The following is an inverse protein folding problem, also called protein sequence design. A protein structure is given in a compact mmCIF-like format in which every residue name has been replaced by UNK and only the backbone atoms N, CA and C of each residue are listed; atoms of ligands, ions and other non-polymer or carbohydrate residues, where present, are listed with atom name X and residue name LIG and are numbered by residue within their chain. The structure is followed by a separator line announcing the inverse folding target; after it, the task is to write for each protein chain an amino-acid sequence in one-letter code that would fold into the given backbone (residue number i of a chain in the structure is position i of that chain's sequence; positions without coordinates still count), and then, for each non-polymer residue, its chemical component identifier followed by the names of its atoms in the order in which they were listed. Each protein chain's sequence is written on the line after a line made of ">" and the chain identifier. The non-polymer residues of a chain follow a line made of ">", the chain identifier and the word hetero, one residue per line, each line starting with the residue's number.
data_IF_215155357797
#
_entry.id   IF_215155357797
#
_cell.length_a   1.000
_cell.length_b   1.000
_cell.length_c   1.000
_cell.angle_alpha   90.00
_cell.angle_beta   90.00
_cell.angle_gamma   90.00
#
_symmetry.space_group_name_H-M   'P 1'
#
loop_
_entity.id
_entity.type
_entity.pdbx_description
1 polymer ?
#
# COMPACT_ATOMS: atom_id res chain seq x y z
N UNK A 1 25.31 -25.14 2.92
CA UNK A 1 24.29 -25.21 2.64
C UNK A 1 23.61 -23.60 2.17
N UNK A 2 23.15 -23.39 0.57
CA UNK A 2 22.80 -22.09 0.71
C UNK A 2 21.59 -21.82 0.96
N UNK A 3 21.23 -20.90 1.49
CA UNK A 3 19.73 -20.67 1.92
C UNK A 3 19.31 -20.30 0.82
N UNK A 4 18.04 -21.03 0.37
CA UNK A 4 17.02 -20.22 -0.75
C UNK A 4 16.44 -19.15 -0.36
N UNK A 5 17.32 -18.09 -1.27
CA UNK A 5 16.07 -16.69 -1.43
C UNK A 5 15.05 -17.23 -2.50
N UNK A 6 13.83 -16.67 -1.54
CA UNK A 6 12.41 -16.72 -1.92
C UNK A 6 12.23 -15.11 -2.86
N UNK A 7 12.94 -15.36 -4.31
CA UNK A 7 12.52 -14.59 -5.54
C UNK A 7 11.42 -14.97 -5.62
N UNK A 8 10.32 -14.20 -4.91
CA UNK A 8 8.80 -14.28 -5.52
C UNK A 8 8.87 -13.38 -6.89
N UNK A 9 9.03 -14.21 -8.24
CA UNK A 9 9.11 -13.70 -9.46
C UNK A 9 7.71 -13.62 -10.00
N UNK A 10 7.68 -12.33 -9.92
CA UNK A 10 5.92 -11.93 -10.31
C UNK A 10 6.38 -11.23 -11.89
N UNK A 11 4.88 -11.36 -12.60
CA UNK A 11 5.32 -11.08 -13.58
C UNK A 11 4.58 -9.63 -14.25
N UNK A 12 4.86 -9.34 -15.53
CA UNK A 12 4.06 -7.88 -15.77
C UNK A 12 3.59 -7.24 -14.80
N UNK A 13 3.71 -6.77 -13.81
CA UNK A 13 4.03 -5.44 -13.53
C UNK A 13 2.40 -4.93 -12.23
N UNK A 14 2.22 -6.37 -12.17
CA UNK A 14 1.13 -6.44 -11.50
C UNK A 14 1.14 -6.61 -9.90
N UNK A 15 2.32 -7.23 -9.80
CA UNK A 15 2.56 -7.74 -8.05
C UNK A 15 3.71 -7.90 -7.59
N UNK A 16 4.64 -7.40 -7.96
CA UNK A 16 6.02 -7.51 -7.17
C UNK A 16 6.36 -6.66 -6.44
N UNK A 17 6.80 -7.55 -5.19
CA UNK A 17 7.48 -6.12 -4.44
C UNK A 17 9.06 -5.61 -4.75
N UNK A 18 8.66 -4.87 -5.49
CA UNK A 18 9.69 -4.32 -5.91
C UNK A 18 10.71 -3.30 -4.89
N UNK A 19 10.47 -4.11 -3.40
CA UNK A 19 11.36 -3.88 -2.30
C UNK A 19 11.61 -5.23 -1.47
N UNK A 20 12.75 -4.79 -0.62
CA UNK A 20 12.98 -5.82 0.25
C UNK A 20 12.94 -5.27 2.09
N UNK A 21 12.18 -5.72 2.71
CA UNK A 21 12.43 -4.86 3.85
C UNK A 21 13.64 -5.95 4.28
N UNK A 22 14.65 -4.85 5.22
CA UNK A 22 15.74 -5.29 6.29
C UNK A 22 14.85 -4.73 8.03
N UNK A 23 15.49 -5.43 9.00
CA UNK A 23 15.23 -5.68 10.40
C UNK A 23 16.49 -4.24 10.53
N UNK A 24 16.75 -3.80 11.72
CA UNK A 24 17.71 -3.09 11.72
C UNK A 24 18.86 -3.51 11.49
N UNK A 25 19.33 -4.70 11.89
CA UNK A 25 20.60 -5.50 12.09
C UNK A 25 21.24 -5.76 10.93
N UNK A 26 19.97 -6.30 9.78
CA UNK A 26 20.58 -6.40 8.68
C UNK A 26 21.03 -5.28 7.71
N UNK A 27 20.36 -4.23 7.81
CA UNK A 27 20.46 -2.87 7.63
C UNK A 27 21.77 -1.66 8.00
N UNK A 28 22.39 -2.32 9.13
CA UNK A 28 23.41 -1.54 9.80
C UNK A 28 24.28 -2.92 9.35
N UNK A 29 24.42 -4.14 9.19
CA UNK A 29 25.46 -4.79 8.58
C UNK A 29 25.44 -4.52 6.60
N UNK A 30 24.72 -4.27 6.22
CA UNK A 30 24.95 -3.46 4.85
C UNK A 30 25.54 -2.17 4.60
N UNK A 31 25.15 -1.11 6.17
CA UNK A 31 26.01 0.15 5.61
C UNK A 31 27.18 -0.30 6.11
N UNK A 32 27.46 -1.00 6.57
CA UNK A 32 29.18 -1.51 7.76
C UNK A 32 29.80 -1.70 6.04
N UNK A 33 29.23 -2.58 5.55
CA UNK A 33 29.71 -3.70 4.11
C UNK A 33 29.94 -2.29 3.13
N UNK A 34 29.16 -1.39 3.09
CA UNK A 34 29.18 -0.35 1.81
C UNK A 34 30.08 0.39 2.25
N UNK A 35 29.86 0.93 3.34
CA UNK A 35 30.95 2.07 3.67
C UNK A 35 30.64 3.11 2.70
N UNK A 36 29.65 3.83 2.40
CA UNK A 36 29.00 4.70 1.74
C UNK A 36 29.74 6.49 2.45
N UNK A 37 30.07 6.83 1.31
CA UNK A 37 31.18 8.56 1.81
C UNK A 37 30.04 9.43 1.52
N UNK A 38 29.25 9.29 0.67
CA UNK A 38 28.09 10.51 0.49
C UNK A 38 27.24 9.47 0.52
N UNK A 39 26.03 9.94 1.19
CA UNK A 39 24.59 9.63 1.37
C UNK A 39 23.72 11.14 1.06
N UNK A 40 22.47 10.50 0.10
CA UNK A 40 21.86 11.90 0.21
C UNK A 40 20.15 11.60 1.17
N UNK A 41 20.28 12.37 2.39
CA UNK A 41 19.45 11.83 3.36
C UNK A 41 18.35 13.15 2.92
N UNK A 42 16.61 12.34 3.00
CA UNK A 42 15.35 12.95 2.53
C UNK A 42 14.77 13.17 4.14
N UNK A 43 14.48 13.79 4.23
CA UNK A 43 13.44 14.97 4.95
C UNK A 43 12.29 14.95 4.38
N UNK A 44 11.09 15.83 5.09
CA UNK A 44 10.13 16.03 4.50
C UNK A 44 9.93 16.79 3.50
N UNK A 45 10.68 17.93 3.96
CA UNK A 45 10.96 19.31 4.08
C UNK A 45 12.01 19.81 2.80
N UNK A 46 13.21 19.08 3.29
CA UNK A 46 14.19 19.05 2.99
C UNK A 46 14.77 17.64 2.41
N UNK A 47 15.97 17.78 1.55
CA UNK A 47 16.99 16.60 1.06
C UNK A 47 18.39 17.51 1.03
N UNK A 48 19.10 16.70 2.22
CA UNK A 48 20.50 16.89 2.11
C UNK A 48 21.32 15.91 1.39
N UNK A 49 22.63 16.07 0.88
CA UNK A 49 23.77 15.94 0.60
C UNK A 49 24.97 15.70 1.77
N UNK A 50 25.15 14.63 2.09
CA UNK A 50 26.24 14.50 3.25
C UNK A 50 27.31 13.85 2.87
N UNK A 51 28.50 14.32 3.12
CA UNK A 51 29.59 13.87 2.46
C UNK A 51 30.75 13.90 3.99
N UNK A 52 31.44 12.37 4.02
CA UNK A 52 32.11 11.79 5.40
C UNK A 52 30.97 11.63 6.27
N UNK A 53 29.88 11.19 6.93
CA UNK A 53 28.97 11.03 7.25
C UNK A 53 29.70 9.82 8.33
N UNK A 54 29.40 9.70 9.26
CA UNK A 54 29.67 8.26 9.82
C UNK A 54 28.09 7.79 9.75
N UNK A 55 27.53 7.43 9.21
CA UNK A 55 26.39 7.08 9.12
C UNK A 55 26.04 5.56 10.23
N UNK A 56 26.74 4.74 10.78
CA UNK A 56 26.67 4.03 11.67
C UNK A 56 26.28 4.42 13.00
N UNK A 57 27.03 5.57 13.23
CA UNK A 57 26.70 6.21 14.42
C UNK A 57 25.04 6.41 14.61
N UNK A 58 24.77 6.87 13.75
CA UNK A 58 23.05 6.87 13.82
C UNK A 58 22.14 6.02 14.23
N UNK A 59 22.21 4.92 13.47
CA UNK A 59 21.39 3.91 13.37
C UNK A 59 22.45 2.33 14.11
N UNK A 60 23.31 2.54 15.03
CA UNK A 60 23.61 1.72 15.89
C UNK A 60 22.51 1.09 16.92
N UNK A 61 22.06 1.65 17.18
CA UNK A 61 21.25 2.09 18.44
C UNK A 61 20.01 2.03 18.74
N UNK A 62 19.35 1.54 16.81
CA UNK A 62 17.50 2.37 16.65
C UNK A 62 16.71 0.27 16.57
N UNK A 63 16.50 0.28 17.61
CA UNK A 63 16.02 -1.14 17.57
C UNK A 63 14.59 -0.20 17.15
N UNK A 64 13.39 -1.25 16.54
CA UNK A 64 12.00 -1.27 16.39
C UNK A 64 11.77 -0.38 14.69
N UNK A 65 12.82 -0.55 13.85
CA UNK A 65 13.07 -0.23 12.22
C UNK A 65 12.57 -1.20 11.35
N UNK A 66 11.64 -1.03 10.50
CA UNK A 66 12.35 -1.88 9.53
C UNK A 66 12.16 -0.76 8.17
N UNK A 67 13.45 -1.63 7.17
CA UNK A 67 14.09 -0.70 6.15
C UNK A 67 13.60 -1.04 4.87
N UNK A 68 12.93 -0.66 4.25
CA UNK A 68 12.28 -0.78 3.20
C UNK A 68 13.46 -0.18 2.10
N UNK A 69 14.37 -1.34 1.37
CA UNK A 69 15.10 -1.00 0.30
C UNK A 69 14.15 -1.13 -1.03
N UNK A 70 14.18 0.03 -1.77
CA UNK A 70 13.51 -0.07 -3.29
C UNK A 70 14.27 -0.81 -4.09
N UNK A 71 13.91 -1.44 -5.24
CA UNK A 71 14.76 -2.12 -6.19
C UNK A 71 14.03 -1.88 -7.54
N UNK A 72 14.65 -2.27 -8.25
CA UNK A 72 14.34 -1.79 -9.60
C UNK A 72 13.25 -2.76 -10.09
N UNK A 73 12.03 -2.62 -10.09
CA UNK A 73 11.12 -3.21 -11.04
C UNK A 73 11.42 -4.46 -12.36
N UNK A 74 11.06 -5.32 -12.37
CA UNK A 74 11.55 -6.43 -13.67
C UNK A 74 10.72 -6.08 -15.02
N UNK A 75 9.89 -4.44 -14.86
CA UNK A 75 9.16 -3.85 -15.48
C UNK A 75 10.75 -3.26 -16.60
N UNK A 76 10.65 -3.06 -18.22
CA UNK A 76 11.20 -2.32 -19.01
C UNK A 76 11.22 -0.72 -18.44
N UNK A 77 10.41 -0.50 -17.75
CA UNK A 77 9.77 0.90 -17.90
C UNK A 77 10.07 1.16 -16.20
N UNK A 78 10.32 0.58 -15.36
CA UNK A 78 10.44 1.45 -13.73
C UNK A 78 11.97 1.13 -12.84
N UNK A 79 12.56 2.36 -13.32
CA UNK A 79 13.60 1.87 -12.14
C UNK A 79 13.27 2.13 -10.93
N UNK A 80 14.26 1.68 -9.86
CA UNK A 80 14.71 2.00 -8.51
C UNK A 80 14.47 3.26 -8.32
N UNK A 81 15.01 4.21 -9.20
CA UNK A 81 15.22 5.38 -8.76
C UNK A 81 14.22 6.39 -8.93
N UNK A 82 12.69 5.61 -9.86
CA UNK A 82 11.49 6.50 -10.51
C UNK A 82 10.45 5.85 -9.31
N UNK A 83 10.38 4.52 -8.76
CA UNK A 83 9.58 4.17 -8.00
C UNK A 83 9.96 4.77 -6.30
N UNK A 84 11.19 4.79 -6.13
CA UNK A 84 11.66 5.38 -4.75
C UNK A 84 10.96 6.76 -4.94
N UNK A 85 11.25 7.48 -5.83
CA UNK A 85 10.58 9.45 -6.14
C UNK A 85 9.06 9.05 -5.88
N UNK A 86 8.42 7.87 -6.62
CA UNK A 86 6.90 8.15 -6.45
C UNK A 86 6.54 8.05 -5.09
N UNK A 87 6.99 7.06 -4.62
CA UNK A 87 6.91 6.87 -2.88
C UNK A 87 7.11 7.86 -1.87
N UNK A 88 8.23 8.61 -2.16
CA UNK A 88 8.51 9.72 -1.19
C UNK A 88 7.92 10.55 -1.48
N UNK A 89 7.39 10.65 -2.98
CA UNK A 89 6.14 12.22 -3.08
C UNK A 89 4.97 12.03 -2.45
N UNK A 90 4.88 10.19 -2.73
CA UNK A 90 3.35 10.13 -2.01
C UNK A 90 3.16 10.22 -0.22
N UNK A 91 4.37 10.03 0.35
CA UNK A 91 4.97 10.14 1.81
C UNK A 91 5.17 11.71 2.00
N UNK A 92 6.04 12.28 1.21
CA UNK A 92 5.95 13.77 1.66
C UNK A 92 4.49 14.77 1.43
N UNK A 93 3.34 14.13 0.18
CA UNK A 93 2.10 14.50 0.46
C UNK A 93 0.74 14.16 1.67
N UNK A 94 1.28 13.02 2.00
CA UNK A 94 0.74 12.44 3.28
C UNK A 94 1.20 12.96 4.44
N UNK A 95 2.19 13.42 4.47
CA UNK A 95 2.82 13.99 5.75
C UNK A 95 2.30 15.72 5.74
N UNK A 96 2.02 16.42 4.60
CA UNK A 96 1.95 17.92 4.57
C UNK A 96 -0.06 18.08 4.91
N UNK A 97 -0.62 16.89 4.56
CA UNK A 97 -2.09 16.57 5.02
C UNK A 97 -2.47 16.04 6.38
N UNK A 98 -1.34 15.26 6.94
CA UNK A 98 -1.54 14.44 8.23
C UNK A 98 -0.78 15.28 9.32
N UNK A 99 0.03 16.30 8.94
CA UNK A 99 0.95 16.98 9.80
C UNK A 99 1.85 16.50 10.66
N UNK A 100 1.35 16.83 12.24
CA UNK A 100 2.19 15.82 13.03
C UNK A 100 1.58 14.38 13.81
N UNK A 101 0.38 14.17 12.64
CA UNK A 101 -0.42 13.02 13.69
C UNK A 101 0.02 11.74 12.37
N UNK A 102 0.97 12.05 11.49
CA UNK A 102 1.61 10.98 10.80
C UNK A 102 1.80 9.62 10.97
N UNK A 103 2.33 9.62 12.26
CA UNK A 103 2.68 8.04 12.81
C UNK A 103 1.39 7.49 13.56
N UNK A 104 0.28 7.94 13.43
CA UNK A 104 -1.10 7.48 13.61
C UNK A 104 -1.97 6.51 12.67
N UNK A 105 -1.15 7.15 11.37
CA UNK A 105 -2.29 6.83 10.31
C UNK A 105 -0.85 6.06 9.03
N UNK A 106 0.51 5.90 9.21
CA UNK A 106 1.60 5.15 8.71
C UNK A 106 2.59 4.89 9.56
N UNK A 107 3.29 3.97 8.69
CA UNK A 107 4.34 3.57 9.65
C UNK A 107 5.71 3.74 9.21
N UNK A 108 5.53 5.20 8.22
CA UNK A 108 6.60 5.74 8.09
C UNK A 108 7.30 6.97 9.38
N UNK A 109 8.62 6.79 9.58
CA UNK A 109 8.93 6.95 10.87
C UNK A 109 10.43 7.30 10.25
N UNK A 110 10.74 8.80 11.18
CA UNK A 110 12.18 9.22 10.73
C UNK A 110 12.63 8.07 11.59
N UNK A 111 14.47 7.60 11.27
CA UNK A 111 15.09 7.01 11.24
C UNK A 111 16.19 7.70 12.78
N UNK A 112 16.53 9.07 12.24
CA UNK A 112 17.60 10.01 13.07
C UNK A 112 17.27 11.37 12.49
N UNK A 113 17.48 12.34 13.25
CA UNK A 113 17.91 13.61 13.00
C UNK A 113 19.22 14.12 12.59
N UNK A 114 19.18 15.05 11.76
CA UNK A 114 20.58 15.12 11.05
C UNK A 114 20.30 17.25 11.00
N UNK A 115 21.26 17.63 11.62
CA UNK A 115 20.92 19.26 11.15
C UNK A 115 19.43 19.58 11.60
N UNK A 116 19.13 19.30 12.53
CA UNK A 116 17.50 19.50 12.69
C UNK A 116 16.36 19.41 12.23
N UNK A 117 16.98 17.96 11.41
CA UNK A 117 16.08 17.66 10.32
C UNK A 117 15.73 16.29 10.39
N UNK A 118 14.58 15.80 10.40
CA UNK A 118 14.47 14.36 10.86
C UNK A 118 14.50 13.85 9.37
N UNK A 119 14.72 12.55 9.21
CA UNK A 119 15.31 11.83 8.32
C UNK A 119 14.69 10.81 7.85
N UNK A 120 13.62 10.50 7.14
CA UNK A 120 12.66 9.64 6.65
C UNK A 120 13.02 8.62 6.03
N UNK A 121 14.46 9.02 4.90
CA UNK A 121 14.73 7.75 3.70
C UNK A 121 16.34 8.12 3.27
N UNK A 122 17.38 7.29 2.92
CA UNK A 122 18.46 7.66 2.45
C UNK A 122 18.58 7.17 1.15
N UNK A 123 19.73 7.53 0.07
CA UNK A 123 20.37 6.75 -0.98
C UNK A 123 21.26 7.16 -0.83
N UNK A 124 22.34 6.20 -1.48
CA UNK A 124 23.42 6.11 -2.41
C UNK A 124 23.68 5.25 -3.29
N UNK A 125 24.69 5.28 -3.92
CA UNK A 125 25.20 4.66 -5.72
C UNK A 125 24.06 3.73 -5.81
N UNK A 126 23.16 4.74 -6.06
CA UNK A 126 21.22 3.50 -6.82
C UNK A 126 20.75 2.91 -5.89
N UNK A 127 21.44 2.63 -4.61
CA UNK A 127 20.75 2.35 -3.51
C UNK A 127 19.61 2.85 -2.50
N UNK A 128 17.88 2.62 -2.78
CA UNK A 128 17.05 3.36 -2.06
C UNK A 128 16.66 2.67 -0.93
N UNK A 129 16.34 3.26 0.48
CA UNK A 129 16.10 3.34 1.57
C UNK A 129 15.35 3.81 1.92
N UNK A 130 13.81 3.59 2.51
CA UNK A 130 13.11 4.11 3.60
C UNK A 130 12.51 3.63 4.62
N UNK A 131 12.43 4.67 5.88
CA UNK A 131 12.39 4.02 7.01
C UNK A 131 10.93 4.12 7.58
N UNK A 132 10.59 2.48 8.17
CA UNK A 132 9.65 2.54 9.01
C UNK A 132 9.71 2.00 10.46
N UNK A 133 8.61 1.74 10.91
CA UNK A 133 8.22 1.42 11.98
C UNK A 133 7.96 -0.13 12.10
N UNK A 134 8.62 -0.70 12.68
CA UNK A 134 8.99 -2.13 12.81
C UNK A 134 7.40 -2.92 13.71
N UNK A 135 6.67 -3.37 13.17
CA UNK A 135 5.17 -3.60 13.11
C UNK A 135 5.02 -5.28 13.07
N UNK A 136 4.13 -6.12 13.47
CA UNK A 136 4.58 -7.51 13.61
C UNK A 136 3.56 -7.90 12.87
N UNK A 137 2.57 -7.90 12.51
CA UNK A 137 1.89 -8.91 11.59
C UNK A 137 0.81 -7.90 10.43
N UNK A 138 0.47 -8.09 9.09
CA UNK A 138 -0.54 -7.99 8.27
C UNK A 138 -1.58 -8.23 8.26
N UNK A 139 -3.28 -7.76 8.42
CA UNK A 139 -3.65 -8.38 8.53
C UNK A 139 -4.24 -9.68 8.07
N UNK A 140 -3.55 -9.93 6.51
CA UNK A 140 -3.73 -11.71 6.14
C UNK A 140 -3.52 -12.62 7.51
N UNK A 141 -2.21 -12.48 8.37
CA UNK A 141 -2.03 -13.20 8.98
C UNK A 141 -2.65 -13.28 10.63
N UNK A 142 -3.69 -12.21 10.76
CA UNK A 142 -4.18 -11.81 12.30
C UNK A 142 -5.31 -12.63 12.09
N UNK A 143 -5.94 -13.04 13.80
CA UNK A 143 -7.40 -13.88 13.73
C UNK A 143 -7.85 -12.69 14.82
N UNK A 144 -9.01 -12.01 14.04
CA UNK A 144 -9.44 -11.16 14.75
C UNK A 144 -10.81 -11.69 15.98
N UNK A 145 -10.97 -10.67 16.93
CA UNK A 145 -11.81 -10.80 17.83
C UNK A 145 -13.09 -9.46 17.32
N UNK A 146 -14.04 -9.96 17.62
CA UNK A 146 -14.85 -8.70 17.12
C UNK A 146 -14.51 -7.53 17.83
N UNK A 147 -14.00 -6.98 18.80
CA UNK A 147 -13.76 -5.42 18.71
C UNK A 147 -12.37 -5.20 18.84
N UNK A 148 -11.62 -6.15 17.96
CA UNK A 148 -10.49 -5.94 17.03
C UNK A 148 -10.65 -5.28 16.01
N UNK A 149 -11.65 -6.42 15.05
CA UNK A 149 -12.23 -5.96 14.11
C UNK A 149 -13.15 -4.74 13.89
N UNK A 150 -13.94 -4.87 15.04
CA UNK A 150 -14.76 -3.09 14.55
C UNK A 150 -13.44 -2.16 14.96
N UNK A 151 -12.49 -2.01 15.64
CA UNK A 151 -11.24 -1.30 15.88
C UNK A 151 -10.63 -1.05 14.74
N UNK A 152 -10.35 -2.12 13.96
CA UNK A 152 -9.78 -2.09 12.44
C UNK A 152 -10.53 -1.59 11.64
N UNK A 153 -11.83 -1.25 11.62
CA UNK A 153 -12.73 -0.93 10.45
C UNK A 153 -12.62 0.64 10.94
N UNK A 154 -12.69 0.99 12.61
CA UNK A 154 -12.74 2.70 12.87
C UNK A 154 -11.24 3.14 12.30
N UNK A 155 -10.32 2.34 12.64
CA UNK A 155 -8.70 3.38 12.28
C UNK A 155 -8.51 3.65 10.76
N UNK A 156 -8.74 2.27 9.95
CA UNK A 156 -8.85 2.29 8.95
C UNK A 156 -9.77 3.56 8.18
N UNK A 157 -10.93 3.22 8.38
CA UNK A 157 -12.11 4.40 7.69
C UNK A 157 -11.24 5.88 8.37
N UNK A 158 -11.22 6.39 8.90
CA UNK A 158 -10.64 7.46 9.51
C UNK A 158 -9.15 7.86 8.48
N UNK A 159 -8.62 6.92 8.37
CA UNK A 159 -7.49 7.55 7.13
C UNK A 159 -7.77 7.41 5.77
N UNK A 160 -9.16 6.43 5.67
CA UNK A 160 -9.86 6.86 4.23
C UNK A 160 -10.43 8.25 3.86
N UNK A 161 -11.35 8.88 5.05
CA UNK A 161 -11.77 9.82 5.40
C UNK A 161 -10.59 11.01 5.14
N UNK A 162 -9.68 10.85 5.85
CA UNK A 162 -8.64 11.86 5.82
C UNK A 162 -8.12 12.07 4.03
N UNK A 163 -7.53 10.86 3.50
CA UNK A 163 -7.01 10.65 2.33
C UNK A 163 -8.22 11.11 1.16
N UNK A 164 -9.13 10.94 1.39
CA UNK A 164 -10.78 11.19 0.32
C UNK A 164 -10.90 13.19 0.62
N UNK A 165 -11.04 13.20 1.67
CA UNK A 165 -10.75 14.90 2.08
C UNK A 165 -9.75 15.82 1.35
N UNK A 166 -8.61 15.20 1.66
CA UNK A 166 -7.15 15.94 0.70
C UNK A 166 -7.26 15.10 -1.01
N UNK A 167 -8.40 14.76 -1.22
CA UNK A 167 -8.22 14.03 -2.51
C UNK A 167 -7.29 13.43 -3.54
N UNK A 168 -6.57 12.32 -1.93
CA UNK A 168 -5.69 11.29 -2.62
C UNK A 168 -5.95 9.81 -2.13
N UNK A 169 -5.78 9.17 -3.13
CA UNK A 169 -6.13 8.03 -3.12
C UNK A 169 -4.92 6.96 -3.22
N UNK A 170 -5.17 6.04 -1.81
CA UNK A 170 -4.16 4.70 -1.44
C UNK A 170 -3.79 3.94 -2.91
N UNK A 171 -5.01 3.66 -3.64
CA UNK A 171 -5.54 3.04 -4.88
C UNK A 171 -4.82 1.30 -5.16
N UNK A 172 -4.22 0.85 -3.69
CA UNK A 172 -3.72 -0.68 -3.90
C UNK A 172 -4.09 -0.99 -2.37
N UNK A 173 -5.25 -0.72 -1.71
CA UNK A 173 -5.66 -1.24 -0.20
C UNK A 173 -6.12 -2.75 -0.32
N UNK A 174 -5.49 -3.57 0.30
CA UNK A 174 -5.72 -4.70 0.88
C UNK A 174 -5.26 -4.85 1.91
N UNK A 175 -5.48 -6.45 2.47
CA UNK A 175 -4.90 -7.35 3.39
C UNK A 175 -3.72 -6.82 3.95
N UNK A 176 -2.74 -7.23 2.44
CA UNK A 176 -1.32 -7.20 2.92
C UNK A 176 -0.44 -5.47 3.51
N UNK A 177 -1.42 -4.87 2.63
CA UNK A 177 -1.64 -3.59 3.12
C UNK A 177 -1.41 -2.14 4.02
N UNK A 178 -2.56 -3.28 4.91
CA UNK A 178 -2.71 -2.87 6.33
C UNK A 178 -2.27 -3.55 7.03
N UNK A 179 -1.67 -3.28 8.58
CA UNK A 179 -0.50 -3.51 9.14
C UNK A 179 -1.25 -3.02 10.91
N UNK A 180 -1.06 -3.76 12.03
CA UNK A 180 -1.69 -3.67 13.15
C UNK A 180 0.22 -2.98 14.07
N UNK A 181 -0.04 -2.08 14.95
CA UNK A 181 0.88 -1.48 15.24
C UNK A 181 0.91 -0.69 16.19
N UNK A 182 1.22 -0.64 17.26
CA UNK A 182 0.90 0.46 18.58
C UNK A 182 -0.50 0.46 18.70
N UNK A 183 -1.05 -0.89 18.60
CA UNK A 183 -2.63 -0.71 19.47
C UNK A 183 -3.11 0.11 18.26
N UNK A 184 -2.56 0.24 16.98
CA UNK A 184 -3.32 0.93 15.52
C UNK A 184 -3.09 -0.04 14.49
N UNK A 185 -4.48 0.21 13.77
CA UNK A 185 -4.83 -0.48 12.19
C UNK A 185 -3.63 1.01 11.31
N UNK A 186 -2.47 0.68 10.29
CA UNK A 186 -2.40 1.61 10.00
C UNK A 186 -1.92 0.80 8.48
N UNK A 187 -2.04 2.01 7.26
CA UNK A 187 -1.93 1.92 5.99
C UNK A 187 -0.03 1.70 5.42
N UNK A 188 0.20 0.75 4.96
CA UNK A 188 1.67 0.77 4.01
C UNK A 188 1.53 0.93 2.74
N UNK A 189 2.49 0.66 2.26
CA UNK A 189 2.88 0.45 0.80
C UNK A 189 2.12 2.19 -0.35
N UNK A 190 2.53 2.88 -0.14
CA UNK A 190 1.86 4.34 -0.31
C UNK A 190 2.76 4.59 -1.90
N UNK A 191 3.58 3.72 -2.84
CA UNK A 191 4.12 3.81 -4.03
C UNK A 191 3.06 4.31 -5.07
N UNK A 192 2.07 3.13 -5.10
CA UNK A 192 0.82 3.56 -6.06
C UNK A 192 0.02 4.57 -5.65
N UNK A 193 -0.11 5.43 -4.81
CA UNK A 193 -0.65 6.37 -4.31
C UNK A 193 -0.33 7.51 -5.10
N UNK A 194 -1.69 8.01 -4.94
CA UNK A 194 -1.72 9.45 -5.94
C UNK A 194 -2.87 10.31 -5.64
N UNK A 195 -3.00 11.85 -5.94
CA UNK A 195 -3.61 12.75 -5.47
C UNK A 195 -4.48 13.21 -7.07
N UNK A 196 -5.79 13.00 -6.64
CA UNK A 196 -7.07 12.74 -7.84
C UNK A 196 -6.88 14.11 -8.73
N UNK A 197 -6.11 14.66 -8.70
CA UNK A 197 -5.63 16.12 -9.87
C UNK A 197 -4.73 15.61 -10.77
N UNK A 198 -3.87 14.64 -10.36
CA UNK A 198 -2.67 14.06 -11.39
C UNK A 198 -3.24 13.48 -12.33
N UNK A 199 -3.51 13.66 -13.44
CA UNK A 199 -4.35 12.95 -14.45
C UNK A 199 -3.42 12.43 -14.97
N UNK A 200 -1.93 12.36 -15.40
CA UNK A 200 -1.05 11.42 -15.59
C UNK A 200 -0.95 10.10 -14.41
N UNK A 201 -0.91 10.16 -13.62
CA UNK A 201 -0.65 9.27 -12.54
C UNK A 201 -2.50 8.58 -12.74
N UNK A 202 -3.39 9.15 -12.87
CA UNK A 202 -4.95 8.26 -13.24
C UNK A 202 -5.38 7.97 -14.31
N UNK A 203 -4.59 7.96 -15.59
CA UNK A 203 -4.36 6.95 -16.69
C UNK A 203 -3.63 5.78 -16.55
N UNK A 204 -2.13 5.85 -15.23
CA UNK A 204 -1.87 4.75 -15.55
C UNK A 204 -2.88 3.45 -14.34
N UNK A 205 -3.47 2.43 -14.89
CA UNK A 205 -3.77 1.27 -14.72
C UNK A 205 -2.83 0.89 -13.34
N UNK A 206 -3.33 1.13 -12.09
CA UNK A 206 -2.54 0.35 -10.55
C UNK A 206 -3.24 0.12 -9.66
N UNK A 207 -2.84 -0.60 -8.97
CA UNK A 207 -3.34 -1.72 -8.12
C UNK A 207 -4.22 -2.92 -8.17
N UNK A 208 -4.23 -3.51 -7.21
CA UNK A 208 -4.97 -5.17 -7.02
C UNK A 208 -6.08 -5.15 -7.79
N UNK A 209 -6.14 -6.18 -8.73
CA UNK A 209 -7.37 -6.45 -9.78
C UNK A 209 -8.40 -6.78 -8.86
N UNK A 210 -7.87 -7.91 -7.70
CA UNK A 210 -9.23 -8.13 -7.09
C UNK A 210 -9.95 -7.55 -6.03
N UNK A 211 -9.50 -6.31 -5.64
CA UNK A 211 -9.94 -5.22 -4.45
C UNK A 211 -10.06 -3.88 -5.24
N UNK A 212 -9.99 -3.63 -6.71
CA UNK A 212 -10.32 -2.46 -7.27
C UNK A 212 -11.51 -2.94 -8.07
N UNK A 213 -12.70 -1.90 -8.11
CA UNK A 213 -13.40 -2.31 -8.87
C UNK A 213 -13.21 -2.06 -10.03
N UNK A 214 -13.85 -3.04 -10.94
CA UNK A 214 -13.17 -3.11 -12.87
C UNK A 214 -13.99 -1.77 -13.69
N UNK A 215 -14.39 -1.66 -13.45
CA UNK A 215 -15.15 0.16 -14.19
C UNK A 215 -14.00 1.42 -13.70
N UNK A 216 -13.49 1.10 -13.05
CA UNK A 216 -11.55 1.97 -12.51
C UNK A 216 -10.64 1.47 -13.97
N UNK A 217 -10.72 0.83 -14.41
CA UNK A 217 -9.86 -0.12 -15.67
C UNK A 217 -10.91 0.42 -17.13
N UNK A 218 -12.00 0.05 -16.91
CA UNK A 218 -12.93 0.28 -18.19
C UNK A 218 -12.48 1.81 -18.26
N UNK A 219 -13.56 2.79 -17.49
CA UNK A 219 -13.38 4.24 -17.65
C UNK A 219 -11.48 4.74 -18.45
N UNK A 220 -10.61 3.87 -18.26
CA UNK A 220 -9.25 4.37 -18.12
C UNK A 220 -9.22 3.55 -20.15
N UNK A 221 -10.11 3.15 -20.59
CA UNK A 221 -10.08 2.92 -21.87
C UNK A 221 -9.37 1.00 -22.11
N UNK A 222 -9.43 0.74 -20.60
CA UNK A 222 -9.06 -0.87 -20.74
C UNK A 222 -10.26 -1.66 -21.15
N UNK A 223 -10.40 -2.46 -22.19
CA UNK A 223 -11.57 -3.56 -22.38
C UNK A 223 -12.39 -4.27 -21.07
N UNK A 224 -13.24 -4.64 -20.97
CA UNK A 224 -13.78 -5.39 -19.98
C UNK A 224 -12.91 -6.73 -19.39
N UNK A 225 -13.23 -7.46 -21.10
CA UNK A 225 -12.38 -8.63 -21.40
C UNK A 225 -11.29 -8.55 -21.24
N UNK A 226 -10.00 -7.88 -21.06
CA UNK A 226 -9.10 -7.45 -21.18
C UNK A 226 -8.46 -7.70 -19.39
N UNK A 227 -9.56 -6.77 -18.64
CA UNK A 227 -9.65 -6.67 -17.23
C UNK A 227 -10.01 -8.16 -16.63
N UNK A 228 -10.87 -9.28 -17.33
CA UNK A 228 -10.79 -10.24 -16.63
C UNK A 228 -9.57 -11.45 -17.46
N UNK A 229 -8.96 -10.97 -18.02
CA UNK A 229 -7.71 -11.72 -18.54
C UNK A 229 -6.69 -11.69 -17.69
N UNK A 230 -6.69 -9.91 -17.21
CA UNK A 230 -5.46 -9.66 -16.50
C UNK A 230 -5.75 -10.13 -15.14
N UNK A 231 -7.19 -10.44 -14.84
CA UNK A 231 -7.61 -11.24 -13.28
C UNK A 231 -7.38 -12.08 -13.10
N UNK A 232 -7.65 -13.01 -14.41
CA UNK A 232 -6.83 -15.02 -14.20
C UNK A 232 -5.46 -14.78 -14.45
N UNK A 233 -4.89 -14.20 -14.95
CA UNK A 233 -3.11 -14.17 -15.08
C UNK A 233 -3.22 -13.94 -13.42
N UNK A 234 -3.68 -12.67 -12.66
CA UNK A 234 -3.30 -12.30 -11.23
C UNK A 234 -3.73 -13.49 -10.72
N UNK A 235 -4.81 -14.48 -10.56
CA UNK A 235 -5.34 -14.81 -9.72
C UNK A 235 -4.27 -16.43 -9.63
N UNK A 236 -3.34 -16.57 -10.80
CA UNK A 236 -2.85 -17.54 -10.96
C UNK A 236 -1.53 -17.26 -10.29
N UNK A 237 -0.62 -16.07 -10.96
CA UNK A 237 0.29 -15.92 -9.93
C UNK A 237 0.47 -15.93 -8.50
N UNK A 238 -0.52 -15.16 -7.88
CA UNK A 238 -0.17 -14.85 -6.55
C UNK A 238 -1.32 -15.72 -5.64
N UNK A 239 -1.58 -17.24 -6.83
CA UNK A 239 -2.80 -17.88 -5.91
C UNK A 239 -2.39 -18.55 -4.16
N UNK A 240 -1.06 -18.43 -4.32
CA UNK A 240 -0.75 -18.61 -2.70
C UNK A 240 -1.45 -17.98 -1.81
N UNK A 241 -1.30 -16.60 -2.14
CA UNK A 241 -1.27 -15.51 -0.82
C UNK A 241 -2.86 -15.37 -1.21
N UNK A 242 -4.01 -15.30 -1.99
CA UNK A 242 -5.46 -15.28 -2.41
C UNK A 242 -5.98 -16.37 -2.41
N UNK A 243 -5.84 -17.33 -2.41
CA UNK A 243 -6.42 -18.73 -2.23
C UNK A 243 -7.65 -19.00 -1.02
N UNK A 244 -7.21 -18.32 0.29
CA UNK A 244 -8.25 -17.97 1.26
C UNK A 244 -9.23 -17.57 0.97
N UNK A 245 -8.88 -16.86 -0.10
CA UNK A 245 -10.54 -15.37 -0.09
C UNK A 245 -11.55 -15.97 -1.45
N UNK A 246 -10.61 -17.16 -2.71
CA UNK A 246 -11.32 -17.39 -3.57
C UNK A 246 -11.99 -18.70 -2.80
N UNK A 247 -11.75 -18.92 -1.57
CA UNK A 247 -12.89 -19.73 -1.21
C UNK A 247 -13.88 -19.49 -0.57
N UNK A 248 -14.09 -18.22 -0.31
CA UNK A 248 -15.25 -17.51 0.75
C UNK A 248 -16.22 -17.51 -0.24
N UNK A 249 -17.38 -17.94 0.49
CA UNK A 249 -18.98 -17.92 -0.07
C UNK A 249 -19.56 -16.33 -0.86
N UNK A 250 -18.74 -14.84 0.54
CA UNK A 250 -18.78 -13.95 -0.05
C UNK A 250 -17.95 -13.14 -1.62
N UNK A 251 -17.02 -14.08 -1.51
CA UNK A 251 -16.08 -13.98 -3.02
C UNK A 251 -17.14 -13.90 -4.39
N UNK A 252 -17.49 -15.12 -3.82
CA UNK A 252 -18.76 -15.50 -4.99
C UNK A 252 -19.75 -14.77 -5.27
N UNK A 253 -20.41 -14.14 -4.21
CA UNK A 253 -21.36 -13.22 -4.22
C UNK A 253 -20.99 -11.68 -4.81
N UNK A 254 -19.46 -11.37 -4.29
CA UNK A 254 -19.65 -10.01 -4.81
C UNK A 254 -19.10 -9.92 -6.03
N UNK A 255 -18.42 -11.34 -6.77
CA UNK A 255 -18.17 -11.43 -8.07
C UNK A 255 -19.62 -11.06 -9.03
N UNK A 256 -21.06 -11.34 -8.54
CA UNK A 256 -22.11 -11.07 -9.35
C UNK A 256 -22.26 -9.34 -9.37
N UNK A 257 -22.48 -9.29 -8.21
CA UNK A 257 -23.19 -8.08 -7.79
C UNK A 257 -21.85 -7.00 -8.31
N UNK A 258 -20.90 -7.13 -8.74
CA UNK A 258 -20.04 -6.38 -8.89
C UNK A 258 -20.14 -6.54 -10.74
N UNK A 259 -19.98 -7.28 -11.38
CA UNK A 259 -20.70 -7.58 -12.89
C UNK A 259 -21.48 -6.74 -13.17
N UNK A 260 -22.65 -6.76 -12.31
CA UNK A 260 -24.03 -6.06 -12.49
C UNK A 260 -24.13 -4.38 -12.74
N UNK A 261 -22.91 -4.21 -11.26
CA UNK A 261 -22.70 -2.91 -10.85
C UNK A 261 -21.88 -2.31 -12.34
N UNK A 262 -20.86 -2.82 -12.76
CA UNK A 262 -20.02 -2.28 -13.73
C UNK A 262 -21.01 -2.45 -15.23
N UNK A 263 -21.90 -2.93 -15.48
CA UNK A 263 -22.80 -2.90 -16.31
C UNK A 263 -23.48 -1.61 -16.33
N UNK A 264 -24.28 -1.42 -15.06
CA UNK A 264 -24.72 -0.08 -14.80
C UNK A 264 -24.13 1.42 -15.02
N UNK A 265 -22.62 1.32 -14.38
CA UNK A 265 -21.88 2.43 -14.68
C UNK A 265 -21.24 2.24 -16.01
N UNK A 266 -21.14 1.59 -16.75
CA UNK A 266 -21.08 1.73 -18.29
C UNK A 266 -22.04 2.74 -18.62
N UNK A 267 -23.35 2.80 -18.61
CA UNK A 267 -24.49 3.68 -18.98
C UNK A 267 -24.60 5.12 -18.16
N UNK A 268 -24.30 4.94 -17.10
CA UNK A 268 -24.52 6.44 -16.26
C UNK A 268 -23.36 6.72 -15.10
N UNK A 269 -22.33 6.56 -14.96
CA UNK A 269 -21.17 6.89 -13.86
C UNK A 269 -21.67 7.77 -13.35
N UNK A 270 -21.36 7.91 -11.65
CA UNK A 270 -21.48 8.88 -10.82
C UNK A 270 -20.45 9.76 -11.03
N UNK A 271 -21.11 11.28 -10.65
CA UNK A 271 -20.15 12.39 -10.74
C UNK A 271 -19.32 11.86 -9.53
N UNK A 272 -17.42 11.95 -10.18
CA UNK A 272 -16.47 11.96 -9.14
C UNK A 272 -16.73 10.27 -8.39
N UNK A 273 -16.90 9.40 -9.11
CA UNK A 273 -16.75 7.72 -8.79
C UNK A 273 -15.36 7.74 -8.16
N UNK A 274 -14.18 8.32 -9.03
CA UNK A 274 -12.78 7.75 -9.03
C UNK A 274 -12.45 8.06 -7.25
N UNK A 275 -13.09 8.75 -6.71
CA UNK A 275 -12.68 9.58 -5.58
C UNK A 275 -13.10 8.52 -4.19
N UNK A 276 -14.28 6.93 -4.83
CA UNK A 276 -14.26 6.30 -3.46
C UNK A 276 -14.17 4.53 -4.01
N UNK A 277 -12.65 4.45 -4.91
CA UNK A 277 -11.99 3.84 -5.14
C UNK A 277 -11.58 2.74 -4.17
N UNK A 278 -11.02 3.42 -3.33
CA UNK A 278 -10.43 3.09 -2.00
C UNK A 278 -11.70 2.34 -0.79
N UNK A 279 -12.47 2.98 -1.00
CA UNK A 279 -13.69 3.09 -0.19
C UNK A 279 -14.44 1.73 -0.79
N UNK A 280 -14.44 1.22 -1.85
CA UNK A 280 -14.48 0.31 -2.37
C UNK A 280 -14.11 -0.98 -2.23
N UNK A 281 -12.58 -0.59 -2.16
CA UNK A 281 -11.41 -1.65 -1.78
C UNK A 281 -11.46 -2.49 -0.77
N UNK A 282 -11.85 -0.86 0.65
CA UNK A 282 -12.07 -1.49 2.26
C UNK A 282 -13.30 -2.15 2.12
N UNK A 283 -14.59 -2.19 1.78
CA UNK A 283 -16.02 -2.55 1.98
C UNK A 283 -15.50 -4.26 1.59
N UNK A 284 -14.68 -4.78 0.13
CA UNK A 284 -14.26 -5.82 -0.17
C UNK A 284 -13.95 -6.65 1.20
N UNK A 285 -12.79 -5.86 1.38
CA UNK A 285 -11.60 -6.45 2.86
C UNK A 285 -12.49 -6.67 4.37
N UNK A 286 -13.67 -5.76 4.37
CA UNK A 286 -14.15 -6.49 5.65
C UNK A 286 -14.95 -7.31 5.75
N UNK A 287 -16.05 -7.53 3.90
CA UNK A 287 -16.89 -8.53 4.40
C UNK A 287 -15.86 -9.77 3.92
N UNK A 288 -14.64 -9.76 3.19
CA UNK A 288 -13.88 -11.13 3.14
C UNK A 288 -12.89 -11.51 4.46
N UNK A 289 -12.57 -10.52 5.58
CA UNK A 289 -12.48 -10.88 6.78
C UNK A 289 -13.37 -11.18 7.63
N UNK A 290 -14.47 -10.65 7.75
CA UNK A 290 -15.17 -11.11 8.39
C UNK A 290 -15.97 -12.33 8.26
N UNK A 291 -15.88 -12.75 6.86
CA UNK A 291 -16.64 -14.12 7.02
C UNK A 291 -15.18 -15.09 6.99
N UNK A 292 -13.98 -14.68 6.51
CA UNK A 292 -12.76 -15.62 7.10
C UNK A 292 -12.31 -15.87 8.61
N UNK A 293 -12.84 -14.92 9.78
CA UNK A 293 -12.62 -15.11 10.66
C UNK A 293 -14.18 -15.13 11.96
N UNK A 294 -15.23 -15.57 11.14
CA UNK A 294 -16.73 -15.37 11.32
C UNK A 294 -17.24 -14.98 12.16
N UNK A 295 -17.37 -13.41 11.89
CA UNK A 295 -17.87 -12.57 13.14
C UNK A 295 -18.76 -11.05 11.77
N UNK A 296 -18.97 -10.49 12.53
CA UNK A 296 -20.43 -9.75 12.14
C UNK A 296 -19.59 -8.47 11.65
N UNK A 297 -20.32 -7.69 10.85
CA UNK A 297 -20.07 -6.45 10.10
C UNK A 297 -21.17 -5.36 9.97
N UNK A 298 -20.66 -4.47 10.22
CA UNK A 298 -21.82 -3.34 10.18
C UNK A 298 -22.29 -3.30 8.62
N UNK A 299 -23.40 -3.88 8.15
CA UNK A 299 -24.04 -4.05 7.32
C UNK A 299 -24.36 -2.77 6.30
N UNK A 300 -25.04 -1.50 7.32
CA UNK A 300 -24.95 -0.35 6.46
C UNK A 300 -24.20 0.64 6.10
N UNK A 301 -22.93 0.52 6.89
CA UNK A 301 -21.79 0.85 6.84
C UNK A 301 -21.17 0.59 5.47
N UNK A 302 -21.00 -0.49 5.30
CA UNK A 302 -20.77 -1.36 4.37
C UNK A 302 -21.26 -1.15 2.95
N UNK A 303 -22.99 -0.86 3.26
CA UNK A 303 -23.63 -0.55 2.06
C UNK A 303 -23.32 1.05 2.05
N UNK A 304 -23.01 1.68 2.53
CA UNK A 304 -22.54 2.93 2.38
C UNK A 304 -21.52 3.26 1.89
N UNK A 305 -20.33 2.42 1.59
CA UNK A 305 -18.99 2.58 1.27
C UNK A 305 -19.16 2.23 -0.28
N UNK A 306 -20.40 0.95 -0.60
CA UNK A 306 -20.79 0.33 -1.71
C UNK A 306 -21.56 1.15 -2.76
N UNK A 307 -22.18 2.03 -2.19
CA UNK A 307 -23.59 3.11 -2.89
C UNK A 307 -22.95 3.62 -3.92
N UNK A 308 -22.02 4.50 -4.12
CA UNK A 308 -21.29 5.10 -5.41
C UNK A 308 -21.17 4.10 -6.10
N UNK A 309 -20.96 2.80 -6.58
CA UNK A 309 -20.81 1.50 -7.21
C UNK A 309 -22.35 0.79 -7.68
N UNK A 310 -23.18 1.16 -6.28
CA UNK A 310 -24.41 0.65 -7.02
C UNK A 310 -24.85 -0.86 -6.52
N UNK A 311 -23.79 -1.25 -5.38
CA UNK A 311 -23.48 -2.17 -4.67
C UNK A 311 -24.67 -2.31 -3.27
N UNK A 312 -25.38 -3.18 -3.25
CA UNK A 312 -26.05 -3.57 -1.86
C UNK A 312 -26.18 -4.72 -1.62
N UNK A 313 -26.03 -5.37 -0.33
CA UNK A 313 -25.10 -6.37 0.56
C UNK A 313 -26.27 -6.77 1.16
#
# INVERSE_FOLDING_TARGET
>A
MLGGKNISEGYVGLTMDAYNKYDNIDFYNIIKKDNPKTVILYGMKKTIKATDLNLLSYIENKDNFIVKKIKRGNIIISSATRNFKNEMNSIKKIYKFMKNNMEEYTTIKPMFNYNNIDIYALSYKKNYFIFQEKCFNTLENIKFTQDEFDKMIKDIYGSLELLQKNRFLHNDLKADNIIHCNNKYKIIDWDKSYHLNNIFKSLFVRGNFLFNHPYKFYNKGIPLFFYDFLNFIFIKLDYKKIKWMLKLKSYKMMKGKITESVNSLIHDPPKNINKYYDNFSFALLIIFLAEKNNLDFPKDFVNNLLKPFRIII
#
